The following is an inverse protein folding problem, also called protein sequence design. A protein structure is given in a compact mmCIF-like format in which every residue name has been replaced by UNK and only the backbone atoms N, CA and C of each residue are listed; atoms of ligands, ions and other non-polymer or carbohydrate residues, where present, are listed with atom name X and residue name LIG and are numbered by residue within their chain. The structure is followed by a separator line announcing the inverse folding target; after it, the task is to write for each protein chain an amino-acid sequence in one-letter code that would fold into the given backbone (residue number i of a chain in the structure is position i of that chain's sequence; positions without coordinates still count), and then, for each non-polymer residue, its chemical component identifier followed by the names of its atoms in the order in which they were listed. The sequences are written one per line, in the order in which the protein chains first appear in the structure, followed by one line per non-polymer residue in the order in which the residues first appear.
data_IF_232482393601
#
_entry.id   IF_232482393601
#
_cell.length_a   1.000
_cell.length_b   1.000
_cell.length_c   1.000
_cell.angle_alpha   90.00
_cell.angle_beta   90.00
_cell.angle_gamma   90.00
#
_symmetry.space_group_name_H-M   'P 1'
#
loop_
_entity.id
_entity.type
_entity.pdbx_description
1 polymer ?
#
# COMPACT_ATOMS: atom_id res chain seq x y z
N UNK A 1 4.33 -16.39 29.32
CA UNK A 1 4.33 -15.28 28.52
C UNK A 1 4.68 -15.40 26.51
N UNK A 2 5.19 -16.33 26.45
CA UNK A 2 5.30 -16.76 24.61
C UNK A 2 4.22 -17.08 24.32
N UNK A 3 3.54 -18.15 24.79
CA UNK A 3 1.66 -18.93 24.29
C UNK A 3 0.70 -17.87 24.42
N UNK A 4 0.56 -16.74 25.10
CA UNK A 4 -0.45 -15.65 25.37
C UNK A 4 0.22 -14.90 23.81
N UNK A 5 1.72 -14.65 23.70
CA UNK A 5 1.90 -13.70 22.73
C UNK A 5 1.83 -14.38 21.57
N UNK A 6 2.16 -15.35 20.86
CA UNK A 6 1.07 -16.84 19.83
C UNK A 6 -0.48 -16.10 19.94
N UNK A 7 -1.05 -16.20 20.81
CA UNK A 7 -2.83 -16.41 20.56
C UNK A 7 -2.73 -14.72 20.61
N UNK A 8 -2.14 -14.03 20.91
CA UNK A 8 -2.53 -12.46 20.38
C UNK A 8 -2.64 -11.94 18.90
N UNK A 9 -1.00 -12.92 17.89
CA UNK A 9 -0.58 -12.61 16.70
C UNK A 9 -1.55 -13.84 15.76
N UNK A 10 -1.60 -14.80 16.53
CA UNK A 10 -2.79 -15.68 15.68
C UNK A 10 -4.23 -15.13 15.88
N UNK A 11 -4.95 -14.38 16.61
CA UNK A 11 -6.17 -13.79 16.39
C UNK A 11 -6.00 -12.37 15.48
N UNK A 12 -5.27 -11.75 14.73
CA UNK A 12 -4.90 -11.05 13.94
C UNK A 12 -5.42 -11.30 12.43
N UNK A 13 -4.99 -12.52 12.01
CA UNK A 13 -5.15 -13.37 10.91
C UNK A 13 -4.93 -12.39 9.63
N UNK A 14 -3.63 -12.15 9.87
CA UNK A 14 -3.20 -11.36 8.39
C UNK A 14 -2.05 -12.12 7.41
N UNK A 15 -2.44 -12.31 6.38
CA UNK A 15 -1.60 -12.95 5.37
C UNK A 15 -0.25 -12.90 5.23
N UNK A 16 0.25 -11.42 5.75
CA UNK A 16 0.94 -11.04 5.74
C UNK A 16 1.90 -11.08 7.08
N UNK A 17 1.67 -12.03 7.86
CA UNK A 17 2.15 -11.97 9.20
C UNK A 17 1.95 -13.53 9.98
N UNK A 18 3.76 -14.23 9.42
CA UNK A 18 4.38 -15.57 9.90
C UNK A 18 4.35 -15.33 10.97
N UNK A 19 3.99 -16.71 11.42
CA UNK A 19 4.21 -16.82 13.12
C UNK A 19 4.92 -18.13 13.28
N UNK A 20 5.96 -17.78 14.55
CA UNK A 20 6.97 -18.82 14.87
C UNK A 20 7.02 -19.65 14.21
N UNK A 21 7.12 -21.30 14.38
CA UNK A 21 7.89 -21.78 13.45
C UNK A 21 7.36 -22.40 11.99
N UNK A 22 6.12 -20.90 11.87
CA UNK A 22 5.95 -21.12 10.05
C UNK A 22 6.44 -20.12 9.67
N UNK A 23 7.72 -19.24 10.44
CA UNK A 23 8.06 -18.18 9.39
C UNK A 23 8.59 -19.21 8.59
N UNK A 24 8.90 -18.61 7.05
CA UNK A 24 9.42 -19.27 6.26
C UNK A 24 10.89 -18.58 6.21
N UNK A 25 11.61 -20.22 6.25
CA UNK A 25 13.49 -19.62 6.59
C UNK A 25 14.22 -18.41 5.62
N UNK A 26 13.51 -18.53 4.69
CA UNK A 26 14.49 -17.30 3.86
C UNK A 26 13.97 -15.50 4.04
N UNK A 27 12.39 -15.75 5.22
CA UNK A 27 11.97 -14.63 5.52
C UNK A 27 13.19 -14.11 6.50
N UNK A 28 13.06 -15.41 7.21
CA UNK A 28 13.45 -15.32 8.44
C UNK A 28 14.96 -14.75 8.77
N UNK A 29 15.70 -15.59 7.58
CA UNK A 29 16.88 -14.99 7.76
C UNK A 29 17.46 -13.27 6.39
N UNK A 30 16.60 -13.23 6.00
CA UNK A 30 16.21 -11.84 5.31
C UNK A 30 15.87 -10.61 6.78
N UNK A 31 14.96 -11.15 7.86
CA UNK A 31 14.50 -10.29 8.91
C UNK A 31 15.77 -9.96 9.78
N UNK A 32 16.60 -10.97 10.01
CA UNK A 32 17.62 -11.52 11.06
C UNK A 32 18.61 -10.46 10.24
N UNK A 33 19.15 -9.85 8.92
CA UNK A 33 20.24 -9.22 8.38
C UNK A 33 19.85 -7.74 8.24
N UNK A 34 18.07 -7.90 7.73
CA UNK A 34 17.77 -6.36 7.70
C UNK A 34 17.26 -5.61 8.73
N UNK A 35 16.79 -6.74 10.10
CA UNK A 35 16.59 -5.25 10.93
C UNK A 35 17.27 -5.27 12.12
N UNK A 36 18.34 -6.13 11.41
CA UNK A 36 19.78 -6.02 12.64
C UNK A 36 19.94 -6.62 13.74
N UNK A 37 18.52 -8.03 13.77
CA UNK A 37 17.92 -8.84 15.27
C UNK A 37 19.57 -9.79 14.97
N UNK A 38 19.22 -9.77 16.69
CA UNK A 38 20.63 -10.98 16.77
C UNK A 38 20.04 -12.37 17.08
N UNK A 39 21.14 -13.17 16.45
CA UNK A 39 21.18 -14.75 16.21
C UNK A 39 20.73 -15.23 17.20
N UNK A 40 20.88 -15.14 18.57
CA UNK A 40 20.21 -15.88 19.95
C UNK A 40 18.92 -14.85 19.98
N UNK A 41 18.33 -14.27 19.32
CA UNK A 41 16.80 -13.73 19.71
C UNK A 41 15.62 -14.58 18.85
N UNK A 42 14.86 -14.98 19.89
CA UNK A 42 13.71 -15.97 19.37
C UNK A 42 12.54 -14.95 18.89
N UNK A 43 12.18 -14.80 17.58
CA UNK A 43 11.22 -14.29 16.92
C UNK A 43 10.07 -15.15 16.36
N UNK A 44 9.08 -14.65 17.34
CA UNK A 44 7.71 -15.11 17.65
C UNK A 44 7.03 -14.77 16.44
N UNK A 45 6.53 -13.90 16.01
CA UNK A 45 5.87 -13.25 14.92
C UNK A 45 6.78 -12.05 14.04
N UNK A 46 6.71 -12.13 12.23
CA UNK A 46 7.22 -11.66 11.56
C UNK A 46 5.90 -10.95 10.80
N UNK A 47 6.43 -9.86 10.03
CA UNK A 47 5.08 -8.81 9.70
C UNK A 47 5.54 -8.72 8.86
N UNK A 48 5.83 -9.05 7.13
CA UNK A 48 6.28 -8.91 6.12
C UNK A 48 5.60 -7.40 5.54
N UNK A 49 6.14 -6.47 5.26
CA UNK A 49 5.81 -5.43 4.41
C UNK A 49 6.76 -5.56 2.71
N UNK A 50 7.81 -5.92 2.54
CA UNK A 50 7.72 -6.11 1.27
C UNK A 50 7.27 -6.55 0.11
N UNK A 51 7.45 -5.59 -0.58
CA UNK A 51 6.57 -5.76 -1.83
C UNK A 51 6.23 -7.51 -2.59
N UNK A 52 7.51 -8.15 -2.37
CA UNK A 52 7.60 -9.38 -2.83
C UNK A 52 7.79 -10.50 -2.07
N UNK A 53 7.02 -10.14 -0.93
CA UNK A 53 7.29 -11.03 0.15
C UNK A 53 8.72 -11.35 0.78
N UNK A 54 9.68 -10.73 0.75
CA UNK A 54 10.90 -11.14 1.17
C UNK A 54 11.41 -11.18 2.72
N UNK A 55 10.73 -10.46 3.28
CA UNK A 55 10.46 -9.93 4.78
C UNK A 55 12.07 -8.88 4.61
N UNK A 56 12.57 -8.69 3.59
CA UNK A 56 13.61 -7.52 4.49
C UNK A 56 13.62 -6.07 4.94
N UNK A 57 11.79 -5.72 4.62
CA UNK A 57 10.94 -4.91 5.23
C UNK A 57 10.29 -5.41 6.24
N UNK A 58 9.82 -4.34 7.09
CA UNK A 58 8.54 -5.23 8.09
C UNK A 58 9.27 -4.76 9.52
N UNK A 59 8.36 -5.99 9.83
CA UNK A 59 7.88 -6.10 11.45
C UNK A 59 8.38 -7.42 12.14
N UNK A 60 9.14 -7.79 13.12
CA UNK A 60 9.73 -8.56 14.05
C UNK A 60 9.51 -8.56 15.15
N UNK A 61 8.34 -9.94 15.68
CA UNK A 61 8.06 -9.68 17.08
C UNK A 61 9.19 -10.73 18.07
N UNK A 62 9.65 -10.27 18.43
CA UNK A 62 10.99 -11.03 19.49
C UNK A 62 10.16 -11.33 20.79
N UNK A 63 11.09 -11.97 21.56
CA UNK A 63 11.35 -12.05 23.18
C UNK A 63 11.31 -10.61 23.91
N UNK A 64 12.78 -10.06 23.25
CA UNK A 64 12.67 -8.62 23.88
C UNK A 64 12.45 -7.96 23.44
N UNK A 65 11.57 -7.43 22.28
CA UNK A 65 10.99 -6.03 22.05
C UNK A 65 10.56 -6.44 20.57
N UNK A 66 10.55 -5.38 20.07
CA UNK A 66 9.76 -5.65 18.43
C UNK A 66 11.25 -4.62 17.50
N UNK A 67 11.25 -5.29 16.50
CA UNK A 67 12.57 -5.04 15.61
C UNK A 67 11.60 -4.69 14.42
N UNK A 68 12.25 -3.88 13.71
CA UNK A 68 11.44 -3.70 12.06
C UNK A 68 12.79 -2.92 11.48
N UNK A 69 12.03 -3.06 10.08
CA UNK A 69 13.18 -2.19 9.10
C UNK A 69 12.06 -1.37 7.78
N UNK A 70 12.17 -0.22 8.14
CA UNK A 70 11.26 0.60 7.04
C UNK A 70 12.08 0.88 5.66
N UNK A 71 11.30 1.11 4.81
CA UNK A 71 11.95 1.47 3.20
C UNK A 71 12.32 3.12 3.16
N UNK A 72 12.18 3.53 3.82
CA UNK A 72 12.81 5.08 4.61
C UNK A 72 13.48 5.15 5.43
N UNK A 73 14.49 6.42 5.46
CA UNK A 73 15.27 7.12 6.69
C UNK A 73 14.33 7.92 7.57
N UNK A 74 13.65 7.43 8.40
CA UNK A 74 12.88 8.17 9.34
C UNK A 74 13.21 7.98 10.94
N UNK A 75 13.65 6.50 10.74
CA UNK A 75 14.01 6.11 12.04
C UNK A 75 15.41 6.15 12.73
N UNK A 76 15.95 6.61 13.75
CA UNK A 76 16.95 6.12 14.01
C UNK A 76 17.26 5.53 14.88
N UNK A 77 16.75 4.62 15.16
CA UNK A 77 16.54 3.06 16.11
C UNK A 77 15.85 2.31 15.24
N UNK A 78 16.22 0.62 15.23
CA UNK A 78 15.42 -0.19 14.21
C UNK A 78 14.77 -1.25 15.35
N UNK A 79 15.01 -0.79 16.75
CA UNK A 79 14.25 -1.48 18.26
C UNK A 79 13.98 -1.34 18.81
N UNK A 80 12.78 -1.37 19.54
CA UNK A 80 12.30 -1.00 20.58
C UNK A 80 12.12 -2.02 22.22
N UNK A 81 12.53 -2.11 23.08
CA UNK A 81 12.42 -3.34 24.05
C UNK A 81 11.09 -3.25 24.63
N UNK A 82 10.31 -4.62 24.80
CA UNK A 82 9.07 -4.54 25.45
C UNK A 82 9.09 -3.45 26.98
N UNK A 83 10.06 -3.42 27.60
CA UNK A 83 9.69 -2.41 28.89
C UNK A 83 9.99 -0.63 28.05
N UNK A 84 10.63 -0.48 27.51
CA UNK A 84 10.68 0.83 26.69
C UNK A 84 9.19 1.10 26.07
N UNK A 85 8.75 0.19 25.73
CA UNK A 85 6.98 0.40 24.83
C UNK A 85 5.91 0.33 26.07
N UNK A 86 6.29 -0.29 26.94
CA UNK A 86 5.04 -0.10 28.61
C UNK A 86 5.46 1.13 28.73
N UNK A 87 6.58 1.32 29.55
CA UNK A 87 6.80 2.94 29.54
C UNK A 87 6.36 4.09 28.99
N UNK A 88 6.35 3.95 27.45
CA UNK A 88 5.90 5.05 27.14
C UNK A 88 4.72 4.77 26.30
N UNK A 89 3.85 3.74 26.40
CA UNK A 89 2.31 3.26 26.12
C UNK A 89 1.82 4.51 25.78
N UNK A 90 1.64 6.08 26.55
CA UNK A 90 0.80 7.00 26.29
C UNK A 90 1.59 7.90 25.07
N UNK A 91 2.30 7.74 24.55
CA UNK A 91 2.85 8.25 23.68
C UNK A 91 2.88 7.81 22.70
N UNK A 92 3.05 6.59 22.04
CA UNK A 92 2.25 6.06 20.84
C UNK A 92 1.20 7.29 20.11
N UNK A 93 1.64 7.68 19.30
CA UNK A 93 0.87 8.21 17.99
C UNK A 93 0.78 7.57 16.85
N UNK A 94 -0.87 7.71 16.16
CA UNK A 94 -0.84 7.10 15.03
C UNK A 94 -0.94 7.88 13.91
N UNK A 95 -0.21 8.14 12.38
CA UNK A 95 0.11 9.20 11.69
C UNK A 95 -0.24 8.15 10.29
N UNK A 96 -1.24 8.25 9.45
CA UNK A 96 -1.83 7.26 8.77
C UNK A 96 -1.03 5.95 8.47
N UNK A 97 -0.71 5.65 8.38
CA UNK A 97 -0.04 4.08 8.24
C UNK A 97 1.39 4.05 9.33
N UNK A 98 1.87 4.95 9.92
CA UNK A 98 2.94 4.79 10.46
C UNK A 98 2.85 5.05 12.08
N UNK A 99 3.60 4.46 13.37
CA UNK A 99 3.32 4.72 14.35
C UNK A 99 4.41 5.25 14.95
N UNK A 100 4.24 5.71 15.66
CA UNK A 100 5.75 6.78 16.42
C UNK A 100 5.71 5.71 18.26
N UNK A 101 6.29 5.87 18.25
CA UNK A 101 6.87 5.71 19.95
C UNK A 101 7.14 7.02 20.03
N UNK A 102 8.50 7.25 19.72
CA UNK A 102 8.46 8.93 20.11
C UNK A 102 9.80 9.71 18.90
N UNK A 103 10.38 10.85 19.30
CA UNK A 103 10.65 11.38 17.60
C UNK A 103 11.88 10.44 17.16
N UNK A 104 11.61 10.55 15.68
CA UNK A 104 12.76 9.49 15.20
C UNK A 104 12.71 8.08 15.52
N UNK A 105 11.49 7.85 16.40
CA UNK A 105 11.36 6.08 16.07
C UNK A 105 10.03 5.21 15.66
N UNK A 106 9.91 5.19 14.57
CA UNK A 106 8.17 4.77 13.84
C UNK A 106 8.55 3.43 13.30
N UNK A 107 7.54 3.19 13.23
CA UNK A 107 7.15 1.58 12.41
C UNK A 107 6.25 2.16 11.49
N UNK A 108 6.68 1.86 9.66
CA UNK A 108 5.70 1.94 8.99
C UNK A 108 5.44 0.64 8.99
N UNK A 109 4.01 0.94 9.02
CA UNK A 109 2.93 -0.36 8.34
C UNK A 109 2.75 -0.67 7.09
N UNK A 110 2.83 0.28 6.11
CA UNK A 110 2.24 0.53 4.70
C UNK A 110 2.43 -1.13 4.34
N UNK A 111 1.82 -2.23 3.66
CA UNK A 111 1.79 -3.28 2.86
C UNK A 111 1.71 -4.22 3.87
N UNK A 112 1.67 -4.35 4.84
CA UNK A 112 1.41 -5.44 6.70
C UNK A 112 0.07 -5.77 5.58
N UNK A 113 -0.94 -5.06 5.18
CA UNK A 113 -2.03 -5.56 5.78
C UNK A 113 -3.05 -5.88 6.98
N UNK A 114 -2.54 -5.40 7.45
CA UNK A 114 -3.05 -4.84 9.23
C UNK A 114 -3.59 -3.73 9.36
N UNK A 115 -4.69 -3.27 9.62
CA UNK A 115 -5.21 -2.50 10.34
C UNK A 115 -3.85 -1.67 10.60
N UNK A 116 -4.54 0.30 10.83
CA UNK A 116 -2.98 0.70 11.82
C UNK A 116 -3.96 0.60 13.32
N UNK A 117 -4.63 0.70 13.26
CA UNK A 117 -5.94 0.92 14.60
C UNK A 117 -5.69 -0.53 15.11
N UNK A 118 -5.95 -1.68 14.69
CA UNK A 118 -5.64 -2.80 15.16
C UNK A 118 -3.89 -3.53 15.48
N UNK A 119 -3.36 -2.82 15.06
CA UNK A 119 -1.47 -3.28 14.84
C UNK A 119 -1.30 -2.14 16.17
N UNK A 120 -1.42 -0.71 16.37
CA UNK A 120 -1.28 -0.26 17.68
C UNK A 120 -1.89 -1.09 18.73
N UNK A 121 -2.87 -1.48 18.65
CA UNK A 121 -3.77 -2.67 19.58
C UNK A 121 -2.94 -3.25 19.92
N UNK A 122 -2.45 -4.15 19.22
CA UNK A 122 -1.71 -5.38 19.11
C UNK A 122 -0.59 -5.15 20.00
N UNK A 123 0.14 -4.04 19.63
CA UNK A 123 1.79 -3.46 20.42
C UNK A 123 1.11 -3.75 21.95
N UNK A 124 -0.06 -2.66 22.39
CA UNK A 124 -0.21 -2.23 23.57
C UNK A 124 -0.74 -3.37 24.16
N UNK A 125 -1.28 -4.57 23.53
CA UNK A 125 -1.45 -6.28 24.62
C UNK A 125 -0.48 -6.97 24.49
N UNK A 126 0.87 -7.11 24.01
CA UNK A 126 2.09 -7.30 23.96
C UNK A 126 2.71 -6.39 25.03
N UNK A 127 2.93 -5.80 25.03
CA UNK A 127 3.76 -4.94 25.96
C UNK A 127 2.83 -4.79 27.49
N UNK A 128 1.78 -5.31 27.44
CA UNK A 128 0.90 -5.15 28.66
C UNK A 128 1.35 -6.65 29.18
N UNK A 129 1.25 -7.45 28.21
CA UNK A 129 1.45 -8.97 28.22
C UNK A 129 3.30 -9.10 28.97
N UNK A 130 3.68 -8.70 28.66
CA UNK A 130 5.40 -8.74 29.06
C UNK A 130 5.62 -8.20 30.45
N UNK A 131 4.76 -6.85 30.87
CA UNK A 131 4.92 -6.25 32.01
C UNK A 131 3.66 -6.96 33.02
N UNK A 132 3.13 -8.01 32.56
CA UNK A 132 2.34 -8.67 33.74
C UNK A 132 3.24 -10.00 34.10
N UNK A 133 3.63 -10.44 33.09
CA UNK A 133 4.00 -12.19 32.93
C UNK A 133 5.50 -11.69 33.45
N UNK A 134 6.21 -10.57 34.02
CA UNK A 134 7.56 -9.88 34.43
C UNK A 134 6.72 -10.23 36.07
N UNK A 135 5.44 -9.19 36.15
CA UNK A 135 5.54 -8.93 37.51
C UNK A 135 4.61 -10.04 38.63
N UNK A 136 3.97 -10.74 37.46
CA UNK A 136 4.25 -12.51 38.26
C UNK A 136 5.14 -12.89 38.58
N UNK A 137 6.28 -13.32 37.75
CA UNK A 137 7.26 -13.90 38.30
C UNK A 137 7.61 -13.30 39.23
N UNK A 138 7.41 -11.95 39.66
CA UNK A 138 8.18 -11.63 40.74
C UNK A 138 7.75 -11.41 41.91
N UNK A 139 5.84 -11.63 42.25
CA UNK A 139 4.92 -11.92 43.44
C UNK A 139 4.70 -13.07 43.37
N UNK A 140 5.41 -14.36 42.90
CA UNK A 140 5.31 -15.67 43.50
C UNK A 140 6.57 -15.70 44.85
N UNK A 141 6.62 -14.55 45.21
CA UNK A 141 7.17 -14.88 46.94
C UNK A 141 6.45 -13.96 47.72
N UNK A 142 4.91 -13.62 47.69
CA UNK A 142 3.85 -13.03 48.40
C UNK A 142 2.60 -13.56 48.35
N UNK A 143 2.29 -14.86 48.39
CA UNK A 143 0.83 -14.84 48.41
C UNK A 143 0.31 -13.84 49.85
N UNK A 144 -1.35 -13.42 49.25
CA UNK A 144 -2.13 -12.16 49.69
C UNK A 144 -3.07 -12.70 50.70
N UNK A 145 -3.07 -11.08 51.58
CA UNK A 145 -4.31 -11.13 52.71
C UNK A 145 -5.22 -10.18 52.04
N UNK A 146 -6.63 -10.84 52.10
CA UNK A 146 -7.70 -10.29 51.65
C UNK A 146 -8.44 -8.91 52.45
N UNK A 147 -8.82 -7.96 51.75
CA UNK A 147 -9.97 -7.17 51.60
C UNK A 147 -10.37 -6.52 51.15
N UNK A 148 -12.24 -6.70 51.02
CA UNK A 148 -13.24 -6.36 50.54
C UNK A 148 -14.14 -4.69 49.92
N UNK A 149 -14.90 -4.97 49.04
CA UNK A 149 -15.86 -3.94 49.40
C UNK A 149 -15.70 -2.55 48.89
N UNK A 150 -16.69 -1.36 47.71
CA UNK A 150 -17.53 -1.72 47.82
C UNK A 150 -17.92 -0.69 46.79
N UNK A 151 -19.24 -0.96 46.04
CA UNK A 151 -19.65 -0.05 44.77
C UNK A 151 -20.45 1.47 45.10
N UNK A 152 -20.52 2.31 44.30
CA UNK A 152 -21.31 3.50 44.23
C UNK A 152 -22.12 3.76 42.56
N UNK A 153 -23.32 3.67 42.57
CA UNK A 153 -23.77 3.99 41.22
C UNK A 153 -24.54 5.25 41.13
N UNK A 154 -24.39 5.81 39.68
CA UNK A 154 -25.62 6.70 39.97
C UNK A 154 -25.44 8.27 39.05
N UNK A 155 -25.78 8.25 38.81
CA UNK A 155 -25.83 10.27 37.81
C UNK A 155 -26.22 10.17 36.75
N UNK A 156 -27.27 10.10 35.80
CA UNK A 156 -27.80 9.90 34.89
C UNK A 156 -28.44 11.34 33.78
N UNK A 157 -28.39 11.64 32.64
CA UNK A 157 -29.38 12.47 31.44
C UNK A 157 -28.11 13.80 30.89
N UNK A 158 -28.28 13.94 29.78
CA UNK A 158 -29.35 14.43 28.52
C UNK A 158 -29.13 14.19 27.43
N UNK A 159 -30.30 13.83 26.78
CA UNK A 159 -30.52 13.54 25.43
C UNK A 159 -30.95 14.65 24.26
N UNK A 160 -30.46 14.81 23.13
CA UNK A 160 -31.06 15.32 21.40
C UNK A 160 -31.52 16.81 21.71
N UNK A 161 -31.24 17.19 20.50
CA UNK A 161 -31.88 16.81 19.51
C UNK A 161 -31.16 16.95 17.96
N UNK A 162 -31.59 16.00 17.24
CA UNK A 162 -30.97 15.46 15.76
C UNK A 162 -31.63 17.36 14.58
N UNK A 163 -30.35 17.66 13.94
CA UNK A 163 -30.74 18.22 13.08
C UNK A 163 -30.37 17.93 11.72
N UNK A 164 -31.63 18.15 10.54
CA UNK A 164 -31.19 17.37 9.51
C UNK A 164 -30.65 18.34 9.00
N UNK A 165 -29.82 18.66 7.95
CA UNK A 165 -29.67 19.47 6.90
C UNK A 165 -28.84 18.84 5.67
N UNK A 166 -30.06 18.70 4.90
CA UNK A 166 -29.89 18.14 3.37
C UNK A 166 -28.45 19.05 3.00
N UNK A 167 -27.18 18.26 2.77
CA UNK A 167 -26.42 18.96 1.20
C UNK A 167 -26.49 17.77 0.62
N UNK A 168 -27.60 17.48 -0.71
CA UNK A 168 -27.13 17.20 -1.79
C UNK A 168 -25.72 16.93 -2.15
N UNK A 169 -25.45 15.87 -3.04
CA UNK A 169 -24.53 14.97 -3.84
C UNK A 169 -23.49 15.52 -3.48
N UNK A 170 -22.45 15.26 -3.01
CA UNK A 170 -21.11 14.81 -3.44
C UNK A 170 -21.06 13.49 -3.63
N UNK A 171 -21.35 12.66 -5.46
CA UNK A 171 -21.08 11.68 -5.45
C UNK A 171 -19.21 11.68 -5.67
N UNK A 172 -18.68 11.73 -5.06
CA UNK A 172 -17.01 11.41 -4.83
C UNK A 172 -16.78 10.14 -6.78
N UNK A 173 -16.28 11.07 -7.79
CA UNK A 173 -15.58 10.84 -8.67
C UNK A 173 -14.80 9.82 -8.24
N UNK A 174 -15.29 8.59 -7.76
CA UNK A 174 -14.00 7.33 -7.83
C UNK A 174 -12.85 7.21 -8.82
N UNK A 175 -14.02 7.19 -10.18
CA UNK A 175 -12.72 6.98 -11.07
C UNK A 175 -12.14 8.01 -11.56
N UNK A 176 -12.48 9.60 -11.40
CA UNK A 176 -11.99 10.60 -11.70
C UNK A 176 -10.16 10.80 -12.06
N UNK A 177 -10.12 10.23 -12.96
CA UNK A 177 -8.37 9.91 -13.11
C UNK A 177 -8.05 10.40 -14.49
N UNK A 178 -7.61 11.86 -14.68
CA UNK A 178 -7.11 12.44 -15.49
C UNK A 178 -6.07 13.65 -15.17
N UNK A 179 -5.06 13.92 -14.34
CA UNK A 179 -4.91 15.36 -14.54
C UNK A 179 -3.02 15.38 -14.06
N UNK A 180 -2.52 13.91 -14.81
CA UNK A 180 -1.33 13.79 -14.98
C UNK A 180 -0.73 15.04 -15.60
N UNK A 181 -1.04 15.59 -16.51
CA UNK A 181 -0.79 16.84 -16.95
C UNK A 181 0.02 18.14 -16.15
N UNK A 182 -1.37 18.06 -14.88
CA UNK A 182 -1.18 19.51 -13.89
C UNK A 182 -0.38 18.77 -13.09
N UNK A 183 0.39 17.92 -12.97
CA UNK A 183 1.35 17.67 -11.35
C UNK A 183 2.68 18.20 -12.17
N UNK A 184 3.77 18.28 -11.57
CA UNK A 184 4.82 18.35 -11.19
C UNK A 184 5.70 17.71 -12.31
N UNK A 185 6.73 18.53 -13.12
CA UNK A 185 7.48 17.89 -14.26
C UNK A 185 8.17 16.08 -13.57
N UNK A 186 8.44 16.27 -12.17
CA UNK A 186 9.14 14.99 -11.70
C UNK A 186 8.17 14.09 -11.41
N UNK A 187 7.01 14.04 -11.07
CA UNK A 187 5.91 13.21 -11.28
C UNK A 187 5.39 12.50 -12.27
N UNK A 188 5.51 13.46 -13.52
CA UNK A 188 5.39 13.21 -14.78
C UNK A 188 6.51 12.54 -15.46
N UNK A 189 7.75 12.80 -15.02
CA UNK A 189 8.77 11.79 -15.66
C UNK A 189 9.06 10.54 -15.06
N UNK A 190 8.34 10.54 -13.78
CA UNK A 190 8.90 9.01 -12.42
C UNK A 190 7.79 8.17 -13.17
N UNK A 191 6.27 8.56 -12.96
CA UNK A 191 5.41 7.91 -13.85
C UNK A 191 6.01 7.34 -15.35
N UNK A 192 6.16 8.52 -16.26
CA UNK A 192 6.01 7.97 -17.28
C UNK A 192 7.96 6.78 -17.42
N UNK A 193 9.05 7.12 -16.68
CA UNK A 193 9.94 6.02 -16.57
C UNK A 193 9.84 4.65 -16.60
N UNK A 194 8.34 4.60 -15.18
CA UNK A 194 7.53 3.52 -14.70
C UNK A 194 7.10 2.91 -15.40
N UNK A 195 6.20 3.72 -17.04
CA UNK A 195 5.90 2.74 -18.13
C UNK A 195 6.45 2.26 -19.00
N UNK A 196 7.11 2.97 -19.60
CA UNK A 196 8.79 2.67 -20.39
C UNK A 196 9.24 1.67 -19.37
N UNK A 197 9.80 1.50 -18.50
CA UNK A 197 10.40 0.11 -17.54
C UNK A 197 9.32 -0.98 -18.02
N UNK A 198 8.21 -0.80 -17.46
CA UNK A 198 7.46 -2.33 -17.87
C UNK A 198 7.06 -2.46 -19.43
N UNK A 199 6.48 -1.26 -20.41
CA UNK A 199 6.58 -1.95 -21.87
C UNK A 199 8.18 -2.32 -22.40
N UNK A 200 9.29 -1.69 -22.25
CA UNK A 200 10.24 -2.32 -22.77
C UNK A 200 10.47 -3.73 -21.97
N UNK A 201 10.09 -3.94 -20.73
CA UNK A 201 10.21 -5.35 -20.19
C UNK A 201 9.85 -6.21 -21.24
N UNK A 202 8.97 -6.36 -22.06
CA UNK A 202 8.22 -6.95 -23.57
C UNK A 202 9.00 -7.01 -24.24
N UNK A 203 10.38 -6.56 -24.45
CA UNK A 203 11.17 -5.88 -26.19
C UNK A 203 11.34 -4.98 -26.19
N UNK A 204 10.86 -4.68 -27.82
CA UNK A 204 10.85 -3.13 -28.52
C UNK A 204 9.81 -2.71 -28.52
N UNK A 205 9.32 -1.67 -28.47
CA UNK A 205 7.94 -0.42 -29.11
C UNK A 205 7.94 -0.52 -30.20
N UNK A 206 7.27 -1.31 -30.67
CA UNK A 206 6.44 -0.98 -32.48
C UNK A 206 6.42 -0.03 -32.83
N UNK A 207 6.09 0.54 -34.32
CA UNK A 207 5.84 1.70 -34.74
C UNK A 207 4.45 1.99 -34.00
N UNK A 208 3.11 1.36 -33.83
CA UNK A 208 2.02 1.50 -32.95
C UNK A 208 1.78 2.29 -32.18
N UNK A 209 2.89 1.29 -31.32
CA UNK A 209 2.99 2.24 -29.47
C UNK A 209 4.34 3.54 -30.04
N UNK A 210 5.26 3.47 -30.83
CA UNK A 210 6.01 4.46 -30.49
C UNK A 210 5.02 5.78 -31.40
N UNK A 211 3.97 5.59 -31.99
CA UNK A 211 2.81 7.19 -32.53
C UNK A 211 2.25 7.19 -31.62
N UNK A 212 1.04 6.35 -30.51
CA UNK A 212 0.99 6.99 -29.37
C UNK A 212 1.91 7.56 -28.56
N UNK A 213 2.82 6.62 -27.72
CA UNK A 213 4.08 7.61 -27.21
C UNK A 213 4.46 8.88 -27.35
N UNK A 214 5.01 9.39 -28.78
CA UNK A 214 4.94 10.25 -29.01
C UNK A 214 3.84 11.53 -28.70
N UNK A 215 2.48 10.95 -28.84
CA UNK A 215 1.48 11.83 -28.71
C UNK A 215 1.14 12.08 -27.43
N UNK A 216 1.64 10.76 -26.54
CA UNK A 216 0.99 10.79 -25.16
C UNK A 216 2.19 11.89 -24.60
N UNK A 217 3.46 11.72 -24.78
CA UNK A 217 4.65 12.48 -24.34
C UNK A 217 4.56 13.64 -25.21
N UNK A 218 3.85 14.27 -25.54
CA UNK A 218 3.44 15.53 -25.93
C UNK A 218 2.38 16.26 -25.20
N UNK A 219 1.27 15.55 -24.68
CA UNK A 219 0.50 16.31 -24.00
C UNK A 219 0.84 16.23 -22.50
N UNK A 220 1.71 15.44 -22.09
CA UNK A 220 2.44 15.41 -20.97
C UNK A 220 3.54 16.67 -20.86
N UNK A 221 4.04 17.42 -22.01
CA UNK A 221 4.87 18.56 -22.43
C UNK A 221 6.23 17.58 -21.87
N UNK A 222 6.71 16.12 -22.45
CA UNK A 222 7.84 15.23 -21.97
C UNK A 222 8.04 15.35 -23.95
N UNK A 223 8.18 16.24 -24.54
CA UNK A 223 8.23 15.48 -26.10
C UNK A 223 9.60 16.30 -25.95
N UNK A 224 10.26 15.21 -27.17
CA UNK A 224 12.09 14.79 -27.25
C UNK A 224 12.39 14.26 -25.94
N UNK A 225 12.07 14.00 -24.77
CA UNK A 225 13.07 13.73 -23.37
C UNK A 225 13.03 11.85 -23.42
N UNK A 226 12.07 10.97 -24.59
CA UNK A 226 11.89 10.11 -24.94
C UNK A 226 13.63 9.10 -23.53
N UNK A 227 14.80 9.21 -24.61
CA UNK A 227 16.20 9.18 -24.61
C UNK A 227 16.03 8.76 -22.98
N UNK A 228 16.11 10.06 -21.90
CA UNK A 228 16.08 10.04 -21.17
C UNK A 228 15.10 9.53 -19.98
N UNK A 229 14.08 9.30 -19.95
CA UNK A 229 12.49 8.35 -19.62
C UNK A 229 13.77 7.19 -19.84
N UNK A 230 13.81 7.10 -21.09
CA UNK A 230 14.16 5.28 -20.65
C UNK A 230 15.72 5.57 -19.87
N UNK A 231 16.76 6.14 -19.95
CA UNK A 231 17.74 5.79 -19.23
C UNK A 231 17.54 6.07 -17.93
N UNK A 232 15.85 7.06 -17.20
CA UNK A 232 15.82 6.83 -16.05
C UNK A 232 15.08 5.35 -15.88
N UNK A 233 14.26 5.05 -17.03
CA UNK A 233 13.55 3.41 -16.62
C UNK A 233 14.51 2.23 -16.32
N UNK A 234 15.97 2.64 -17.09
CA UNK A 234 16.80 1.46 -16.81
C UNK A 234 17.52 1.76 -15.31
N UNK A 235 17.31 2.52 -15.08
CA UNK A 235 18.34 3.27 -13.69
C UNK A 235 17.05 2.56 -12.81
N UNK A 236 15.97 2.89 -13.06
CA UNK A 236 14.63 2.05 -12.00
C UNK A 236 14.86 0.88 -11.93
N UNK A 237 15.06 0.32 -13.03
CA UNK A 237 15.57 -1.66 -13.02
C UNK A 237 16.03 -2.07 -11.92
N UNK A 238 16.61 -1.26 -10.98
CA UNK A 238 17.25 -1.73 -9.54
C UNK A 238 15.91 -1.71 -8.62
N UNK A 239 16.09 -2.85 -7.97
CA UNK A 239 15.38 -2.67 -6.73
C UNK A 239 15.25 -1.70 -5.83
N UNK A 240 15.80 -0.87 -4.84
CA UNK A 240 15.83 0.11 -4.30
C UNK A 240 15.43 1.62 -4.99
N UNK A 241 15.54 1.40 -6.14
CA UNK A 241 15.13 2.90 -6.86
C UNK A 241 13.66 2.56 -7.38
N UNK A 242 13.36 1.81 -7.82
CA UNK A 242 12.05 1.42 -8.26
C UNK A 242 10.70 1.57 -7.01
N UNK A 243 10.89 1.02 -6.07
CA UNK A 243 10.51 1.38 -4.64
C UNK A 243 10.27 2.92 -4.24
N UNK A 244 11.18 3.70 -4.46
CA UNK A 244 10.78 5.34 -4.04
C UNK A 244 10.21 5.59 -4.99
N UNK A 245 10.43 5.61 -6.39
CA UNK A 245 9.65 6.15 -7.52
C UNK A 245 8.00 5.61 -7.16
N UNK A 246 7.73 4.00 -6.93
CA UNK A 246 5.99 4.17 -6.32
C UNK A 246 6.10 4.35 -5.45
N UNK A 247 6.43 4.66 -3.93
CA UNK A 247 5.88 5.38 -3.11
C UNK A 247 5.71 6.88 -3.21
N UNK A 248 6.94 7.32 -4.29
CA UNK A 248 7.07 8.88 -4.64
C UNK A 248 5.61 9.56 -5.05
N UNK A 249 4.89 8.40 -5.68
CA UNK A 249 3.89 8.37 -7.20
C UNK A 249 2.67 8.53 -5.90
N UNK A 250 2.58 7.06 -5.09
CA UNK A 250 1.56 7.34 -4.15
C UNK A 250 1.15 8.23 -3.40
N UNK A 251 2.31 9.02 -2.77
CA UNK A 251 2.58 10.09 -2.06
C UNK A 251 1.91 11.07 -2.57
N UNK A 252 2.06 11.17 -4.08
CA UNK A 252 1.86 12.06 -4.97
C UNK A 252 0.02 12.79 -5.09
N UNK A 253 -0.16 11.29 -5.58
CA UNK A 253 -1.81 10.79 -5.78
C UNK A 253 -2.17 9.42 -5.56
N UNK A 254 -2.99 8.95 -4.77
CA UNK A 254 -3.25 7.78 -4.57
C UNK A 254 -3.67 7.26 -6.40
N UNK A 255 -4.24 7.94 -6.44
CA UNK A 255 -5.45 7.63 -8.35
C UNK A 255 -4.30 6.99 -9.22
N UNK A 256 -2.79 7.79 -9.25
CA UNK A 256 -1.81 7.16 -10.25
C UNK A 256 -2.11 6.21 -10.61
N UNK A 257 -1.93 5.35 -9.12
CA UNK A 257 -1.21 3.88 -9.66
C UNK A 257 -2.78 3.22 -10.58
N UNK A 258 -3.66 3.79 -10.45
CA UNK A 258 -4.76 3.32 -11.59
C UNK A 258 -4.93 3.92 -12.81
N UNK A 259 -4.13 4.93 -13.06
CA UNK A 259 -4.35 5.54 -13.90
C UNK A 259 -2.51 4.75 -15.11
N UNK A 260 -1.90 4.35 -14.25
CA UNK A 260 -0.07 4.05 -14.58
C UNK A 260 -1.17 2.43 -15.12
N UNK A 261 -1.52 1.82 -14.50
CA UNK A 261 -2.42 0.20 -14.60
C UNK A 261 -3.08 0.41 -16.39
N UNK A 262 -3.79 1.77 -16.28
CA UNK A 262 -4.82 1.39 -17.05
C UNK A 262 -3.92 1.92 -18.87
N UNK A 263 -2.75 2.74 -18.82
CA UNK A 263 -1.92 3.06 -19.44
C UNK A 263 -0.90 2.11 -20.04
N UNK A 264 -0.65 0.94 -18.86
CA UNK A 264 0.37 0.24 -19.48
C UNK A 264 -0.62 -0.89 -19.98
N UNK A 265 -1.97 -1.03 -19.66
CA UNK A 265 -3.10 -2.61 -19.81
C UNK A 265 -3.18 -1.96 -21.80
N UNK A 266 -2.76 -0.61 -22.05
CA UNK A 266 -3.59 0.15 -23.34
C UNK A 266 -2.45 -0.36 -24.14
N UNK A 267 -1.07 0.11 -23.93
CA UNK A 267 0.34 -0.07 -24.50
C UNK A 267 0.83 -1.50 -24.76
N UNK A 268 0.53 -2.33 -23.64
CA UNK A 268 0.77 -3.84 -23.66
C UNK A 268 -0.43 -4.60 -24.86
N UNK A 269 -1.48 -4.10 -24.61
CA UNK A 269 -2.35 -4.46 -25.64
C UNK A 269 -2.55 -4.24 -26.82
N UNK A 270 -1.75 -3.06 -27.35
CA UNK A 270 -1.36 -2.91 -28.36
C UNK A 270 -0.57 -4.00 -29.54
N UNK A 271 0.14 -4.28 -28.42
CA UNK A 271 0.59 -5.59 -28.88
C UNK A 271 0.46 -6.80 -29.09
N UNK A 272 0.23 -8.01 -30.61
CA UNK A 272 -0.57 -9.14 -30.65
C UNK A 272 -0.02 -10.41 -29.48
N UNK A 273 1.26 -10.14 -29.06
CA UNK A 273 2.03 -11.27 -27.86
C UNK A 273 1.02 -11.40 -26.98
N UNK A 274 0.53 -12.58 -27.29
CA UNK A 274 -0.03 -13.67 -25.34
C UNK A 274 -0.81 -13.35 -24.60
N UNK A 275 -1.86 -13.09 -24.66
CA UNK A 275 -3.20 -12.07 -23.55
C UNK A 275 -2.70 -12.90 -22.01
N UNK A 276 -1.90 -14.31 -22.08
CA UNK A 276 -1.97 -14.36 -20.62
C UNK A 276 -0.32 -13.81 -19.88
N UNK A 277 0.34 -13.28 -20.57
CA UNK A 277 1.43 -13.07 -19.87
C UNK A 277 0.89 -11.69 -19.57
N UNK A 278 0.34 -10.65 -20.08
CA UNK A 278 -0.26 -9.36 -19.60
C UNK A 278 -0.77 -9.35 -18.91
N UNK A 279 -1.85 -10.64 -18.28
CA UNK A 279 -2.73 -10.53 -17.49
C UNK A 279 -1.94 -10.70 -15.76
N UNK A 280 -0.97 -11.50 -16.03
CA UNK A 280 -0.17 -11.67 -14.87
C UNK A 280 0.90 -10.79 -14.34
N UNK A 281 0.77 -9.98 -15.40
CA UNK A 281 1.67 -8.62 -14.96
C UNK A 281 0.47 -7.28 -14.10
N UNK A 282 -0.17 -7.24 -15.20
CA UNK A 282 -1.31 -6.30 -14.55
C UNK A 282 -1.99 -6.66 -13.14
N UNK A 283 -2.46 -7.88 -12.88
CA UNK A 283 -2.50 -8.18 -11.39
C UNK A 283 -1.46 -8.15 -10.61
N UNK A 284 -0.09 -8.21 -11.15
CA UNK A 284 0.67 -8.11 -10.30
C UNK A 284 1.19 -6.84 -9.98
N UNK A 285 1.26 -5.68 -10.57
CA UNK A 285 0.99 -4.14 -10.99
C UNK A 285 -0.05 -3.94 -10.10
N UNK A 286 -1.24 -4.36 -10.27
CA UNK A 286 -2.32 -4.23 -9.14
C UNK A 286 -2.30 -4.43 -7.81
N UNK A 287 -1.37 -4.95 -7.18
CA UNK A 287 -1.23 -5.45 -6.36
C UNK A 287 -0.06 -4.30 -5.85
N UNK A 288 0.79 -3.79 -6.41
CA UNK A 288 1.55 -2.96 -6.22
C UNK A 288 0.54 -1.59 -6.05
N UNK A 289 0.01 -1.45 -6.54
CA UNK A 289 -0.75 0.04 -6.26
C UNK A 289 -2.32 -0.25 -5.89
N UNK A 290 -1.94 -1.32 -4.64
CA UNK A 290 -3.30 -1.66 -3.97
C UNK A 290 -4.62 -1.85 -4.56
N UNK A 291 -4.85 -1.62 -5.84
CA UNK A 291 -5.67 -1.75 -6.84
C UNK A 291 -6.85 -3.19 -6.44
N UNK A 292 -7.95 -2.99 -6.34
CA UNK A 292 -8.75 -4.18 -5.64
C UNK A 292 -8.87 -4.98 -7.01
N UNK A 293 -9.95 -6.16 -7.00
CA UNK A 293 -10.45 -6.97 -7.95
C UNK A 293 -11.55 -6.24 -9.20
N UNK A 294 -12.22 -5.34 -8.03
CA UNK A 294 -13.26 -4.69 -9.15
C UNK A 294 -12.72 -3.45 -10.01
N UNK A 295 -11.58 -2.71 -9.75
CA UNK A 295 -11.21 -1.73 -10.07
C UNK A 295 -10.18 -2.22 -11.25
N UNK A 296 -9.63 -3.45 -10.73
CA UNK A 296 -8.89 -4.10 -11.40
C UNK A 296 -9.76 -4.45 -13.19
N UNK A 297 -11.27 -5.28 -12.56
CA UNK A 297 -11.98 -5.60 -13.77
C UNK A 297 -12.11 -4.16 -15.00
N UNK A 298 -12.77 -2.99 -14.12
CA UNK A 298 -12.93 -1.80 -14.33
C UNK A 298 -11.71 -1.37 -15.30
N UNK A 299 -10.58 -1.71 -15.13
CA UNK A 299 -9.38 -0.88 -15.80
C UNK A 299 -9.41 -1.83 -17.13
N UNK A 300 -9.41 -3.09 -16.85
CA UNK A 300 -9.43 -4.11 -18.37
C UNK A 300 -10.63 -3.51 -19.14
N UNK A 301 -12.15 -3.67 -18.37
CA UNK A 301 -12.81 -3.15 -19.31
C UNK A 301 -12.97 -1.78 -19.72
N UNK A 302 -12.00 -0.83 -19.27
CA UNK A 302 -11.87 0.42 -19.99
C UNK A 302 -10.66 0.06 -21.33
N UNK A 303 -9.94 -0.45 -21.00
CA UNK A 303 -8.72 -1.18 -22.29
C UNK A 303 -9.37 -1.59 -23.24
N UNK A 304 -10.43 -2.54 -22.79
CA UNK A 304 -11.18 -3.32 -23.75
C UNK A 304 -12.10 -2.40 -24.81
N UNK A 305 -12.87 -1.33 -23.83
CA UNK A 305 -13.54 -0.75 -24.63
C UNK A 305 -12.46 0.64 -25.74
N UNK A 306 -11.70 1.12 -24.79
CA UNK A 306 -10.99 2.16 -25.59
C UNK A 306 -10.15 1.56 -26.97
N UNK A 307 -9.69 0.45 -27.38
CA UNK A 307 -8.74 -0.10 -28.10
C UNK A 307 -10.20 -1.32 -29.40
N UNK A 308 -11.33 -0.84 -28.82
CA UNK A 308 -12.71 -1.13 -29.46
C UNK A 308 -12.44 -2.65 -29.49
N UNK A 309 -12.04 -3.48 -28.95
CA UNK A 309 -12.33 -4.96 -28.48
C UNK A 309 -13.42 -5.07 -27.82
N UNK A 310 -14.07 -6.72 -28.06
CA UNK A 310 -15.32 -7.20 -27.54
C UNK A 310 -15.06 -7.30 -25.89
N UNK A 311 -16.30 -6.69 -25.47
CA UNK A 311 -16.26 -6.41 -24.10
C UNK A 311 -17.26 -7.60 -23.56
N UNK A 312 -17.71 -8.55 -24.65
CA UNK A 312 -18.44 -9.62 -23.98
C UNK A 312 -17.57 -10.77 -23.05
N UNK A 313 -18.29 -10.95 -21.26
CA UNK A 313 -18.01 -11.62 -21.00
C UNK A 313 -17.18 -10.61 -19.76
N UNK A 314 -17.39 -9.66 -19.93
CA UNK A 314 -16.72 -8.10 -18.66
C UNK A 314 -18.00 -7.82 -18.09
N UNK A 315 -17.88 -7.53 -17.12
CA UNK A 315 -18.64 -6.84 -16.17
C UNK A 315 -18.73 -5.36 -16.50
N UNK A 316 -20.12 -4.73 -16.72
CA UNK A 316 -19.62 -3.19 -17.18
C UNK A 316 -19.41 -2.57 -15.60
N UNK A 317 -18.73 -1.26 -15.76
CA UNK A 317 -17.69 -1.19 -14.45
C UNK A 317 -18.58 0.17 -13.88
N UNK A 318 -19.24 0.20 -12.85
CA UNK A 318 -20.17 1.06 -11.91
C UNK A 318 -20.27 2.26 -12.97
N UNK A 319 -21.03 2.93 -12.55
CA UNK A 319 -22.10 3.70 -13.51
C UNK A 319 -21.15 5.09 -14.04
N UNK A 320 -20.60 5.81 -12.21
CA UNK A 320 -19.51 6.41 -12.80
C UNK A 320 -17.93 7.41 -13.26
N UNK A 321 -17.80 6.27 -14.03
CA UNK A 321 -16.62 6.42 -14.61
C UNK A 321 -15.98 7.20 -15.34
N UNK A 322 -16.04 8.24 -15.38
CA UNK A 322 -15.71 9.77 -15.44
C UNK A 322 -14.27 9.72 -16.88
N UNK A 323 -14.74 9.21 -18.32
CA UNK A 323 -14.63 8.73 -19.64
C UNK A 323 -13.53 10.50 -20.07
N UNK A 324 -14.00 11.39 -19.29
CA UNK A 324 -13.31 12.82 -20.09
C UNK A 324 -11.98 12.87 -19.94
N UNK A 325 -11.44 12.17 -18.72
CA UNK A 325 -9.90 12.06 -18.44
C UNK A 325 -8.92 11.38 -19.65
N UNK A 326 -10.04 10.55 -20.07
CA UNK A 326 -9.21 9.56 -21.27
C UNK A 326 -9.66 9.41 -22.96
N UNK A 327 -9.95 10.93 -22.66
CA UNK A 327 -10.34 11.53 -24.22
C UNK A 327 -8.81 11.46 -25.77
N UNK A 328 -7.30 11.25 -24.81
CA UNK A 328 -6.19 10.77 -25.55
C UNK A 328 -6.19 9.49 -26.18
N UNK A 329 -6.64 8.45 -25.49
CA UNK A 329 -6.82 7.16 -26.17
C UNK A 329 -8.26 6.68 -26.51
N UNK A 330 -9.16 7.56 -26.83
CA UNK A 330 -10.58 7.90 -27.58
C UNK A 330 -10.16 7.59 -29.25
N UNK A 331 -10.68 6.89 -29.81
CA UNK A 331 -11.25 6.46 -31.42
C UNK A 331 -11.14 8.10 -31.98
N UNK A 332 -10.67 8.74 -32.87
CA UNK A 332 -11.19 10.40 -32.83
C UNK A 332 -12.69 10.43 -33.22
N UNK A 333 -13.29 9.15 -33.88
CA UNK A 333 -14.88 9.25 -34.05
C UNK A 333 -15.08 9.12 -32.85
N UNK A 334 -14.72 9.13 -31.36
CA UNK A 334 -15.18 9.03 -30.06
C UNK A 334 -15.17 10.33 -29.51
N UNK A 335 -14.22 10.36 -29.55
CA UNK A 335 -13.10 11.47 -29.15
C UNK A 335 -14.42 12.93 -29.50
N UNK A 336 -14.96 13.04 -31.19
CA UNK A 336 -15.93 13.89 -31.68
C UNK A 336 -17.43 14.07 -30.93
N UNK A 337 -17.81 12.83 -30.72
CA UNK A 337 -18.82 12.60 -30.19
C UNK A 337 -18.76 13.10 -28.51
N UNK A 338 -17.54 12.82 -27.23
CA UNK A 338 -17.22 12.93 -26.47
C UNK A 338 -16.99 14.40 -26.44
N UNK A 339 -16.28 15.40 -27.41
CA UNK A 339 -16.24 16.57 -27.37
C UNK A 339 -17.92 17.30 -27.41
N UNK A 340 -18.64 16.69 -28.33
CA UNK A 340 -20.12 17.27 -28.22
C UNK A 340 -21.29 17.02 -26.77
N UNK A 341 -20.94 16.17 -25.99
CA UNK A 341 -21.80 15.58 -25.07
C UNK A 341 -21.16 16.73 -23.68
N UNK A 342 -20.12 17.57 -23.60
CA UNK A 342 -19.33 18.52 -22.74
C UNK A 342 -20.11 19.81 -23.41
N UNK A 343 -20.87 20.18 -24.02
CA UNK A 343 -21.65 21.19 -24.72
C UNK A 343 -22.95 21.11 -24.96
N UNK A 344 -23.75 20.49 -23.73
CA UNK A 344 -25.50 20.23 -23.70
C UNK A 344 -25.33 20.52 -21.70
#
# INVERSE_FOLDING_TARGET
MEGKFLEFLENIGSPNLYIYDFIPNDKLENARECYSIPRSEKILGLVDTTFWGSAKTGVAFGLKGVYWMNLGKYTEHNFISWGDLYNNMSTIDLSDSTIWFEPNCAIDINMSKIKPDVFVELIKDLANCYYFNKCSTSVDLYSPVNEKVSLVEEGNKDIMPIGISDNSLNIVDEFGVYDLSNKSEDVRCHYSALLFMIILDDGYIDERQQSKLSYWLEHLNLNGRQAELCELAYRLSSQDSLEEVINFLIMQDPRLGKSLLLDVSLFTSMVESSSSKVSSRLEMLAKVFLINDVELKDILYLTAFILEHSTDGLCKPQPDIDLSSYHLWLPEHQQILFRKSLWK
#
